data_IF_227888082315
#
_entry.id   IF_227888082315
#
_cell.length_a   1.000
_cell.length_b   1.000
_cell.length_c   1.000
_cell.angle_alpha   90.00
_cell.angle_beta   90.00
_cell.angle_gamma   90.00
#
_symmetry.space_group_name_H-M   'P 1'
#
loop_
_entity.id
_entity.type
_entity.pdbx_description
1 polymer ?
#
# COMPACT_ATOMS: atom_id res chain seq x y z
N UNK A 1 15.60 2.88 16.58
CA UNK A 1 15.35 2.17 17.79
C UNK A 1 16.23 0.80 17.30
N UNK A 2 17.18 -0.14 17.98
CA UNK A 2 18.46 -0.60 17.72
C UNK A 2 18.57 -1.65 16.90
N UNK A 3 17.19 -2.16 16.74
CA UNK A 3 17.20 -3.27 15.32
C UNK A 3 16.69 -2.29 14.21
N UNK A 4 16.76 -1.07 13.44
CA UNK A 4 16.36 -0.30 12.57
C UNK A 4 15.15 -0.59 11.82
N UNK A 5 14.48 -0.23 11.26
CA UNK A 5 13.56 -0.68 10.84
C UNK A 5 12.75 -1.88 10.09
N UNK A 6 11.85 -2.62 10.28
CA UNK A 6 11.31 -3.50 9.47
C UNK A 6 11.81 -3.93 7.88
N UNK A 7 11.84 -2.95 7.36
CA UNK A 7 12.58 -3.56 5.89
C UNK A 7 13.63 -3.17 5.93
N UNK A 8 14.74 -2.90 7.15
CA UNK A 8 16.05 -3.22 7.32
C UNK A 8 16.21 -4.82 7.68
N UNK A 9 15.14 -5.39 8.24
CA UNK A 9 15.40 -6.51 8.79
C UNK A 9 15.07 -7.67 7.75
N UNK A 10 13.72 -6.94 6.98
CA UNK A 10 13.06 -8.06 5.73
C UNK A 10 14.54 -7.83 4.91
N UNK A 11 14.89 -7.32 4.68
CA UNK A 11 16.59 -7.11 3.33
C UNK A 11 17.67 -7.65 4.27
N UNK A 12 17.77 -8.13 5.37
CA UNK A 12 18.64 -8.36 6.13
C UNK A 12 20.07 -7.40 5.93
N UNK A 13 19.65 -6.04 5.79
CA UNK A 13 20.62 -5.14 6.39
C UNK A 13 21.84 -5.51 7.35
N UNK A 14 23.24 -5.30 6.74
CA UNK A 14 24.31 -5.31 7.63
C UNK A 14 24.47 -7.27 7.95
N UNK A 15 24.43 -8.05 6.87
CA UNK A 15 24.25 -9.32 7.32
C UNK A 15 23.29 -10.14 8.50
N UNK A 16 22.24 -9.42 9.14
CA UNK A 16 21.47 -9.58 10.01
C UNK A 16 20.77 -10.92 9.94
N UNK A 17 20.47 -11.83 10.84
CA UNK A 17 19.75 -12.99 10.11
C UNK A 17 18.29 -13.13 9.96
N UNK A 18 17.90 -13.71 9.29
CA UNK A 18 16.19 -13.66 8.89
C UNK A 18 15.87 -13.86 9.67
N UNK A 19 15.00 -13.04 9.89
CA UNK A 19 13.70 -13.31 11.02
C UNK A 19 12.40 -14.71 10.89
N UNK A 20 12.81 -15.13 12.27
CA UNK A 20 11.97 -16.48 12.40
C UNK A 20 10.19 -15.92 11.99
N UNK A 21 9.45 -16.59 11.43
CA UNK A 21 8.48 -16.73 11.17
C UNK A 21 7.91 -16.00 12.34
N UNK A 22 7.54 -16.84 13.72
CA UNK A 22 6.91 -16.22 14.49
C UNK A 22 7.09 -14.84 15.11
N UNK A 23 8.38 -14.59 15.04
CA UNK A 23 8.69 -12.69 14.99
C UNK A 23 7.60 -12.35 14.33
N UNK A 24 7.47 -12.39 13.18
CA UNK A 24 7.01 -11.65 11.74
C UNK A 24 5.25 -11.63 12.02
N UNK A 25 4.96 -13.02 12.47
CA UNK A 25 3.64 -13.13 13.25
C UNK A 25 3.07 -11.82 14.39
N UNK A 26 4.23 -11.75 15.11
CA UNK A 26 3.97 -11.03 16.72
C UNK A 26 3.91 -9.11 16.23
N UNK A 27 4.72 -8.87 14.89
CA UNK A 27 4.84 -7.94 14.39
C UNK A 27 3.43 -7.44 14.09
N UNK A 28 3.04 -7.95 12.98
CA UNK A 28 1.65 -8.04 12.28
C UNK A 28 0.72 -8.02 13.49
N UNK A 29 0.72 -8.78 14.34
CA UNK A 29 -0.16 -8.72 15.71
C UNK A 29 -0.11 -7.01 16.23
N UNK A 30 1.04 -6.81 16.58
CA UNK A 30 1.25 -5.96 17.05
C UNK A 30 1.00 -4.41 16.56
N UNK A 31 1.65 -4.25 15.38
CA UNK A 31 0.84 -3.14 14.59
C UNK A 31 -0.42 -3.16 14.60
N UNK A 32 -1.02 -3.95 13.90
CA UNK A 32 -2.90 -4.38 13.92
C UNK A 32 -3.58 -3.84 15.46
N UNK A 33 -3.02 -4.50 16.77
CA UNK A 33 -3.45 -3.49 17.39
C UNK A 33 -3.06 -2.25 17.79
N UNK A 34 -1.80 -1.99 17.61
CA UNK A 34 -2.12 -0.24 17.45
C UNK A 34 -2.92 0.20 16.47
N UNK A 35 -2.83 -0.09 15.17
CA UNK A 35 -3.95 0.42 14.38
C UNK A 35 -5.45 0.59 15.25
N UNK A 36 -5.70 -0.28 15.32
CA UNK A 36 -7.04 -0.62 16.03
C UNK A 36 -6.91 0.55 17.38
N UNK A 37 -5.93 0.70 18.31
CA UNK A 37 -5.76 1.70 19.17
C UNK A 37 -5.99 2.92 18.66
N UNK A 38 -5.19 3.44 17.41
CA UNK A 38 -5.42 4.95 16.88
C UNK A 38 -6.58 4.71 16.35
N UNK A 39 -7.48 3.84 15.26
CA UNK A 39 -8.75 4.26 14.78
C UNK A 39 -10.01 4.27 15.71
N UNK A 40 -9.62 3.89 17.11
CA UNK A 40 -10.98 3.85 18.28
C UNK A 40 -10.49 4.73 19.19
N UNK A 41 -9.62 6.02 18.60
CA UNK A 41 -9.11 7.00 19.74
C UNK A 41 -10.69 8.16 19.39
N UNK A 42 -10.64 8.58 20.23
CA UNK A 42 -11.49 9.89 20.96
C UNK A 42 -11.12 10.83 20.84
N UNK A 43 -11.92 11.92 20.29
CA UNK A 43 -13.40 12.10 19.84
C UNK A 43 -13.49 11.86 18.05
N UNK A 44 -12.10 11.48 17.96
CA UNK A 44 -12.14 10.66 16.44
C UNK A 44 -10.97 10.04 15.84
N UNK A 45 -11.37 9.23 15.34
CA UNK A 45 -10.36 8.17 14.47
C UNK A 45 -8.87 9.14 14.22
N UNK A 46 -7.73 8.17 14.16
CA UNK A 46 -6.32 8.85 14.28
C UNK A 46 -5.93 7.87 12.97
N UNK A 47 -5.98 8.22 11.38
CA UNK A 47 -5.35 7.63 10.97
C UNK A 47 -3.83 7.53 10.22
N UNK A 48 -3.11 6.70 10.56
CA UNK A 48 -1.41 6.53 10.11
C UNK A 48 -1.31 6.82 8.68
N UNK A 49 -1.74 6.81 7.49
CA UNK A 49 -1.70 7.53 6.37
C UNK A 49 -0.33 6.97 5.83
N UNK A 50 0.91 6.73 6.47
CA UNK A 50 1.94 6.41 5.45
C UNK A 50 2.53 4.90 6.63
N UNK A 51 1.75 4.06 6.18
CA UNK A 51 1.83 2.64 7.50
C UNK A 51 3.15 1.76 6.14
N UNK A 52 3.98 1.79 6.81
CA UNK A 52 4.87 0.62 5.91
C UNK A 52 6.20 0.13 6.37
N UNK A 53 6.92 -0.83 5.64
CA UNK A 53 8.07 -1.36 6.92
C UNK A 53 9.11 -0.51 7.42
N UNK A 54 9.54 0.60 6.64
CA UNK A 54 10.79 1.74 6.81
C UNK A 54 10.31 2.59 8.11
N UNK A 55 8.21 2.66 8.44
CA UNK A 55 8.06 3.45 9.84
C UNK A 55 7.56 2.18 10.42
N UNK A 56 8.35 1.22 10.58
CA UNK A 56 7.79 0.44 11.58
C UNK A 56 9.29 -0.39 12.83
N UNK A 57 9.76 0.63 13.47
CA UNK A 57 10.80 0.29 13.98
C UNK A 57 10.68 -0.75 15.23
N UNK A 58 11.77 -1.23 15.20
CA UNK A 58 11.84 -2.76 16.08
C UNK A 58 13.54 -2.73 16.99
N UNK A 59 12.98 -3.10 18.26
CA UNK A 59 14.20 -3.23 19.45
C UNK A 59 15.45 -4.36 19.05
N UNK A 60 15.69 -4.68 20.10
CA UNK A 60 16.96 -5.97 20.12
C UNK A 60 15.84 -7.15 20.45
N UNK A 61 15.09 -6.73 20.66
CA UNK A 61 13.89 -8.14 21.30
C UNK A 61 12.66 -8.22 20.23
N UNK A 62 13.22 -7.47 18.72
CA UNK A 62 12.03 -7.42 18.21
C UNK A 62 10.32 -6.97 18.81
N UNK A 63 10.77 -6.35 19.15
CA UNK A 63 9.21 -5.29 19.72
C UNK A 63 9.14 -4.00 18.65
N UNK A 64 7.52 -4.35 17.92
CA UNK A 64 7.63 -3.32 17.35
C UNK A 64 6.69 -1.55 17.70
N UNK A 65 7.33 -0.61 16.87
CA UNK A 65 6.67 0.43 17.14
C UNK A 65 6.38 1.57 15.85
N UNK A 66 5.33 1.95 15.87
CA UNK A 66 4.95 2.43 15.05
C UNK A 66 5.42 4.05 14.95
N UNK A 67 6.69 4.30 13.54
CA UNK A 67 7.19 5.73 13.88
C UNK A 67 6.61 6.92 12.83
N UNK A 68 6.69 7.66 12.67
CA UNK A 68 6.74 9.02 11.96
C UNK A 68 4.74 9.02 11.79
N UNK A 69 3.93 9.44 12.53
CA UNK A 69 2.89 9.86 12.87
C UNK A 69 2.58 11.72 12.36
N UNK A 70 3.29 12.09 11.48
CA UNK A 70 3.51 13.25 10.97
C UNK A 70 2.79 13.64 9.83
N UNK A 71 2.06 12.67 9.13
CA UNK A 71 1.37 12.24 8.29
C UNK A 71 -0.18 11.93 9.02
N UNK A 72 -0.28 11.61 10.18
CA UNK A 72 -1.41 11.05 10.59
C UNK A 72 -2.76 12.23 10.96
N UNK A 73 -3.21 12.25 10.19
CA UNK A 73 -5.15 13.02 10.06
C UNK A 73 -6.09 12.58 11.13
N UNK A 74 -7.15 13.71 11.62
CA UNK A 74 -8.01 13.08 12.28
C UNK A 74 -9.05 13.46 11.58
N UNK A 75 -9.98 12.47 11.15
CA UNK A 75 -11.33 12.55 10.69
C UNK A 75 -12.49 13.20 10.92
N UNK A 76 -12.89 13.81 10.83
CA UNK A 76 -14.37 14.78 10.93
C UNK A 76 -15.71 13.43 10.32
N UNK A 77 -16.04 13.34 10.98
CA UNK A 77 -17.09 11.60 10.76
C UNK A 77 -18.44 12.81 11.08
N UNK A 78 -18.79 14.26 11.27
CA UNK A 78 -19.96 14.50 11.27
C UNK A 78 -20.54 15.31 10.14
N UNK A 79 -20.11 15.46 9.12
CA UNK A 79 -20.23 15.80 7.68
C UNK A 79 -20.27 15.55 6.60
N UNK A 80 -21.08 13.79 7.00
CA UNK A 80 -21.34 13.61 5.61
C UNK A 80 -21.92 13.81 4.40
N UNK A 81 -23.18 15.04 4.76
CA UNK A 81 -23.66 16.22 3.91
C UNK A 81 -22.81 16.95 2.90
N UNK A 82 -21.62 17.40 3.41
CA UNK A 82 -20.63 18.41 2.80
C UNK A 82 -19.49 17.74 2.11
N UNK A 83 -20.18 16.78 1.25
CA UNK A 83 -19.03 16.05 0.51
C UNK A 83 -17.81 16.11 -0.49
N UNK A 84 -18.20 17.82 -0.78
CA UNK A 84 -16.96 18.31 -1.67
C UNK A 84 -16.42 19.64 -1.31
N UNK A 85 -16.55 19.95 0.05
CA UNK A 85 -15.43 21.66 0.26
C UNK A 85 -14.44 21.03 1.32
N UNK A 86 -14.29 19.98 2.25
CA UNK A 86 -13.41 19.72 3.24
C UNK A 86 -12.58 18.69 2.78
N UNK A 87 -12.64 17.91 2.09
CA UNK A 87 -11.98 16.40 1.58
C UNK A 87 -11.09 16.85 0.12
N UNK A 88 -11.06 18.24 -0.05
CA UNK A 88 -10.01 18.59 -1.44
C UNK A 88 -8.80 18.93 -1.21
N UNK A 89 -8.51 19.19 0.40
CA UNK A 89 -6.97 19.32 0.75
C UNK A 89 -6.29 18.40 0.83
N UNK A 90 -5.96 17.39 1.42
CA UNK A 90 -5.10 16.17 1.55
C UNK A 90 -4.34 15.75 0.23
N UNK A 91 -3.41 16.32 -0.12
CA UNK A 91 -2.27 16.24 -1.38
C UNK A 91 -2.37 14.74 -0.96
N UNK A 92 -2.13 13.83 -1.93
CA UNK A 92 -1.98 12.45 -2.01
C UNK A 92 -0.49 12.15 -1.01
N UNK A 93 -0.62 11.26 0.15
CA UNK A 93 0.62 11.64 0.32
C UNK A 93 0.64 10.01 1.19
N UNK A 94 2.01 9.55 1.35
CA UNK A 94 1.76 7.84 0.94
C UNK A 94 2.88 7.35 0.64
N UNK A 95 3.48 6.34 0.62
CA UNK A 95 4.53 5.37 -0.51
C UNK A 95 3.65 4.54 -0.94
N UNK A 96 4.06 4.79 -2.99
CA UNK A 96 3.09 4.01 -3.78
C UNK A 96 2.35 2.79 -3.59
N UNK A 97 3.10 1.47 -3.11
CA UNK A 97 2.71 0.60 -3.17
C UNK A 97 2.11 0.22 -1.62
N UNK A 98 1.47 1.00 -0.91
CA UNK A 98 1.12 0.83 0.04
C UNK A 98 -0.18 1.92 0.32
N UNK A 99 -0.27 2.62 -0.78
CA UNK A 99 -1.47 3.43 -1.02
C UNK A 99 -2.50 2.85 -1.32
N UNK A 100 -3.79 2.83 -0.68
CA UNK A 100 -4.76 1.90 -1.00
C UNK A 100 -5.89 2.59 -2.18
N UNK A 101 -5.82 1.64 -2.70
CA UNK A 101 -6.32 2.31 -4.44
C UNK A 101 -7.78 3.00 -4.09
N UNK A 102 -8.45 2.76 -3.61
CA UNK A 102 -9.58 3.63 -3.31
C UNK A 102 -9.27 4.73 -3.11
N UNK A 103 -8.41 5.34 -1.82
CA UNK A 103 -7.99 6.13 -1.65
C UNK A 103 -7.38 7.25 -2.54
N UNK A 104 -6.20 6.80 -3.26
CA UNK A 104 -5.61 6.99 -4.50
C UNK A 104 -6.96 7.49 -5.38
N UNK A 105 -7.75 6.81 -5.35
CA UNK A 105 -9.14 7.00 -6.99
C UNK A 105 -9.85 8.37 -6.57
N UNK A 106 -10.07 7.99 -5.27
CA UNK A 106 -11.22 9.30 -4.52
C UNK A 106 -10.75 10.61 -3.81
N UNK A 107 -9.56 10.59 -3.39
CA UNK A 107 -8.72 11.45 -2.34
C UNK A 107 -9.10 11.08 -1.08
N UNK A 108 -10.15 10.13 -0.83
CA UNK A 108 -10.92 9.97 0.47
C UNK A 108 -10.17 9.21 1.32
N UNK A 109 -10.08 9.62 2.68
CA UNK A 109 -8.99 8.86 3.45
C UNK A 109 -9.80 8.26 4.53
N UNK A 110 -9.78 6.65 5.02
CA UNK A 110 -10.42 6.44 5.87
C UNK A 110 -9.30 5.14 6.61
N UNK A 111 -9.82 5.17 7.66
CA UNK A 111 -9.18 3.94 8.86
C UNK A 111 -9.08 2.41 7.79
N UNK A 112 -10.21 2.48 6.43
CA UNK A 112 -9.51 1.41 5.30
C UNK A 112 -8.38 1.72 4.92
N UNK A 113 -8.19 2.75 4.68
CA UNK A 113 -6.50 3.05 3.81
C UNK A 113 -5.75 2.54 4.60
N UNK A 114 -5.12 2.49 5.83
CA UNK A 114 -4.29 1.96 6.55
C UNK A 114 -4.34 0.31 7.13
N UNK A 115 -5.66 0.11 6.53
CA UNK A 115 -5.62 -1.83 6.77
C UNK A 115 -5.42 -1.61 5.52
N UNK A 116 -5.47 -1.31 4.01
CA UNK A 116 -4.80 -1.68 3.08
C UNK A 116 -3.23 -1.48 3.00
N UNK A 117 -2.69 -0.89 3.41
CA UNK A 117 -2.13 -0.78 4.12
C UNK A 117 -0.98 -1.72 4.92
N UNK A 118 -1.33 -2.20 5.80
CA UNK A 118 -0.89 -3.38 6.36
C UNK A 118 -1.45 -4.96 6.06
N UNK A 119 -2.12 -4.31 4.86
CA UNK A 119 -2.05 -5.79 4.10
C UNK A 119 -0.80 -6.35 3.55
N UNK A 120 0.16 -5.04 2.48
CA UNK A 120 0.86 -5.01 1.98
C UNK A 120 2.23 -5.42 3.13
N UNK A 121 2.19 -4.64 4.57
CA UNK A 121 2.95 -4.89 4.82
C UNK A 121 3.12 -6.57 5.99
N UNK A 122 1.88 -7.20 5.94
CA UNK A 122 1.97 -8.64 6.26
C UNK A 122 2.27 -9.54 4.81
N UNK A 123 1.74 -9.31 3.42
CA UNK A 123 2.38 -10.06 2.60
C UNK A 123 4.17 -10.16 2.72
N UNK A 124 4.63 -8.77 2.42
CA UNK A 124 5.84 -8.69 2.78
C UNK A 124 6.49 -9.40 4.20
N UNK A 125 5.78 -9.66 5.22
CA UNK A 125 6.75 -10.32 6.79
C UNK A 125 6.53 -11.94 5.73
N UNK A 126 5.07 -12.32 5.37
CA UNK A 126 5.18 -13.71 5.02
C UNK A 126 6.41 -14.07 3.59
N UNK A 127 6.63 -13.47 2.56
CA UNK A 127 7.29 -13.48 1.36
C UNK A 127 8.61 -13.12 1.71
N UNK A 128 9.01 -12.00 2.31
CA UNK A 128 10.45 -11.48 2.27
C UNK A 128 10.79 -10.70 0.95
N UNK A 129 9.44 -10.08 0.49
CA UNK A 129 9.89 -9.93 -1.51
C UNK A 129 9.26 -8.14 -1.06
N UNK A 130 9.87 -7.63 -2.24
CA UNK A 130 9.34 -6.03 -2.87
C UNK A 130 8.04 -6.16 -3.04
N UNK A 131 7.27 -5.05 -2.59
CA UNK A 131 5.92 -4.37 -2.23
C UNK A 131 5.44 -4.24 -3.73
N UNK A 132 6.47 -4.05 -4.39
CA UNK A 132 6.18 -4.16 -6.13
C UNK A 132 5.62 -5.47 -6.48
N UNK A 133 4.21 -5.47 -7.08
CA UNK A 133 3.89 -6.58 -7.85
C UNK A 133 3.20 -7.62 -6.66
N UNK A 134 3.32 -7.54 -5.69
CA UNK A 134 3.44 -8.52 -4.41
C UNK A 134 2.07 -9.18 -4.77
N UNK A 135 0.39 -8.10 -4.66
CA UNK A 135 -0.56 -8.23 -4.87
C UNK A 135 -0.79 -9.25 -5.84
N UNK A 136 -0.32 -9.04 -7.30
CA UNK A 136 -0.28 -10.03 -8.51
C UNK A 136 0.14 -10.96 -8.25
N UNK A 137 1.06 -11.03 -7.83
CA UNK A 137 2.04 -12.39 -7.42
C UNK A 137 1.06 -13.22 -6.82
N UNK A 138 0.29 -12.92 -5.61
CA UNK A 138 -0.36 -13.70 -4.54
C UNK A 138 -1.67 -13.96 -4.94
N UNK A 139 -2.09 -12.87 -5.71
CA UNK A 139 -3.82 -13.17 -6.88
C UNK A 139 -3.43 -14.14 -7.80
N UNK A 140 -2.49 -14.31 -8.65
CA UNK A 140 -2.13 -15.30 -9.49
C UNK A 140 -2.06 -16.52 -8.52
N UNK A 141 -1.26 -16.90 -7.27
CA UNK A 141 -0.87 -18.17 -7.02
C UNK A 141 -1.77 -18.57 -5.95
N UNK A 142 -2.84 -17.78 -5.28
CA UNK A 142 -4.02 -17.98 -4.33
C UNK A 142 -4.91 -19.16 -4.78
N UNK A 143 -5.09 -19.27 -6.20
CA UNK A 143 -5.77 -20.45 -6.98
C UNK A 143 -5.01 -21.56 -6.71
N UNK A 144 -4.08 -22.01 -6.05
CA UNK A 144 -3.02 -23.28 -5.72
C UNK A 144 -2.78 -23.10 -4.37
N UNK A 145 -2.52 -24.01 -3.62
CA UNK A 145 -2.03 -24.19 -1.94
C UNK A 145 -0.68 -23.96 -2.13
N UNK A 146 -0.08 -24.94 -2.96
CA UNK A 146 1.08 -25.36 -3.23
C UNK A 146 2.11 -23.88 -3.47
N UNK A 147 1.56 -23.29 -5.06
CA UNK A 147 2.12 -22.17 -6.07
C UNK A 147 2.31 -20.93 -4.51
N UNK A 148 1.32 -20.89 -3.74
CA UNK A 148 0.71 -20.07 -2.56
C UNK A 148 1.64 -19.77 -1.52
N UNK A 149 2.16 -21.09 -1.30
CA UNK A 149 3.22 -21.81 0.20
C UNK A 149 4.57 -21.52 -1.02
N UNK A 150 5.14 -21.36 -2.26
CA UNK A 150 5.99 -21.42 -2.50
C UNK A 150 6.81 -19.63 -2.89
N UNK A 151 5.84 -18.96 -2.65
CA UNK A 151 6.08 -17.89 -2.27
C UNK A 151 6.24 -17.31 -0.70
N UNK A 152 6.54 -18.01 0.20
CA UNK A 152 6.76 -17.59 1.37
C UNK A 152 8.21 -17.90 2.04
N UNK A 153 8.60 -16.60 2.78
CA UNK A 153 10.37 -17.19 2.88
C UNK A 153 10.26 -18.19 3.73
N UNK A 154 11.13 -19.13 2.94
CA UNK A 154 11.93 -20.31 3.34
C UNK A 154 12.73 -19.85 4.51
N UNK A 155 13.63 -19.05 4.56
CA UNK A 155 14.41 -18.62 5.74
C UNK A 155 13.74 -18.05 7.01
N UNK A 156 12.50 -17.94 6.83
CA UNK A 156 12.16 -17.73 8.27
C UNK A 156 11.74 -18.88 9.06
N UNK A 157 12.09 -19.91 8.57
CA UNK A 157 11.83 -21.65 8.87
C UNK A 157 10.89 -21.87 8.73
N UNK A 158 10.24 -23.43 9.73
CA UNK A 158 9.17 -23.71 9.19
C UNK A 158 8.21 -23.56 9.55
N UNK A 159 7.57 -22.89 8.99
CA UNK A 159 5.99 -21.98 9.25
C UNK A 159 5.02 -23.11 9.98
N UNK A 160 4.24 -22.82 10.67
CA UNK A 160 3.32 -23.66 11.58
C UNK A 160 2.07 -23.87 10.39
N UNK A 161 2.23 -24.98 9.51
CA UNK A 161 1.22 -25.62 8.65
C UNK A 161 0.52 -26.72 9.49
N UNK A 162 0.92 -27.29 10.65
CA UNK A 162 0.10 -28.73 10.91
C UNK A 162 -0.95 -28.26 12.20
N UNK A 163 -1.35 -27.55 12.61
CA UNK A 163 -2.29 -27.43 13.79
C UNK A 163 -3.45 -27.18 12.96
N UNK A 164 -3.56 -27.03 11.26
CA UNK A 164 -5.02 -26.90 10.75
C UNK A 164 -5.31 -28.33 10.25
N UNK A 165 -4.79 -29.47 10.95
CA UNK A 165 -4.88 -30.81 10.01
C UNK A 165 -5.93 -31.38 10.30
N UNK A 166 -6.97 -31.52 11.63
CA UNK A 166 -8.32 -31.84 12.49
C UNK A 166 -9.02 -30.72 11.81
N UNK A 167 -10.05 -30.82 10.86
CA UNK A 167 -11.28 -30.68 10.53
C UNK A 167 -11.26 -28.99 10.10
N UNK A 168 -11.06 -28.65 8.89
CA UNK A 168 -10.61 -27.28 8.60
C UNK A 168 -9.83 -26.58 7.39
N UNK A 169 -10.98 -27.17 6.47
CA UNK A 169 -10.68 -26.53 4.78
C UNK A 169 -11.42 -24.61 5.26
N UNK A 170 -12.53 -24.71 6.03
CA UNK A 170 -13.22 -23.41 6.55
C UNK A 170 -12.65 -23.07 7.71
N UNK A 171 -11.30 -23.27 8.45
CA UNK A 171 -10.63 -22.53 9.53
C UNK A 171 -8.84 -21.87 8.96
N UNK A 172 -8.87 -22.41 7.95
CA UNK A 172 -7.39 -21.52 7.42
C UNK A 172 -8.15 -20.14 6.83
N UNK A 173 -9.56 -20.52 5.99
CA UNK A 173 -10.08 -18.95 6.06
C UNK A 173 -10.40 -18.20 7.51
N UNK A 174 -10.04 -18.37 8.44
CA UNK A 174 -10.93 -18.01 9.77
C UNK A 174 -10.07 -17.51 11.03
N UNK A 175 -8.36 -17.39 10.23
CA UNK A 175 -7.42 -17.01 11.01
C UNK A 175 -7.67 -15.28 11.10
N UNK A 176 -7.34 -14.45 12.16
CA UNK A 176 -7.62 -13.06 12.16
C UNK A 176 -6.88 -12.63 10.64
N UNK A 177 -5.63 -13.06 10.35
CA UNK A 177 -5.01 -12.68 9.57
C UNK A 177 -5.89 -12.91 8.00
N UNK A 178 -6.11 -13.55 7.65
CA UNK A 178 -7.03 -14.47 6.73
C UNK A 178 -8.71 -13.43 6.54
N UNK A 179 -9.43 -13.14 7.49
CA UNK A 179 -10.28 -12.03 7.75
C UNK A 179 -10.05 -10.97 7.64
N UNK A 180 -8.63 -10.46 7.70
CA UNK A 180 -7.95 -8.67 7.13
C UNK A 180 -7.67 -8.70 6.16
N UNK A 181 -7.33 -9.87 4.92
CA UNK A 181 -6.90 -10.26 3.93
C UNK A 181 -8.50 -10.18 3.17
N UNK A 182 -9.19 -10.67 3.56
CA UNK A 182 -10.48 -11.19 2.59
C UNK A 182 -11.58 -10.08 3.09
N UNK A 183 -11.06 -9.49 4.21
CA UNK A 183 -11.59 -8.28 4.11
C UNK A 183 -11.41 -6.95 3.52
N UNK A 184 -10.04 -6.78 3.13
CA UNK A 184 -9.13 -6.56 2.13
C UNK A 184 -9.76 -6.42 0.91
N UNK A 185 -10.11 -7.14 0.39
CA UNK A 185 -10.41 -8.29 -0.62
C UNK A 185 -11.94 -8.00 -0.77
N UNK A 186 -12.43 -8.12 0.06
CA UNK A 186 -14.47 -7.47 -0.35
C UNK A 186 -14.39 -6.14 -0.36
N UNK A 187 -13.19 -5.44 -0.39
CA UNK A 187 -13.12 -3.77 -0.70
C UNK A 187 -12.95 -3.60 -1.80
N UNK A 188 -12.59 -4.19 -2.63
CA UNK A 188 -11.95 -4.30 -3.94
C UNK A 188 -13.19 -5.28 -4.64
N UNK A 189 -13.58 -4.28 -5.77
CA UNK A 189 -14.64 -4.86 -6.72
C UNK A 189 -13.48 -5.09 -7.51
N UNK A 190 -13.75 -6.58 -8.51
CA UNK A 190 -13.17 -6.68 -9.57
C UNK A 190 -12.55 -6.26 -10.24
N UNK A 191 -11.09 -6.26 -10.62
CA UNK A 191 -10.16 -5.49 -11.41
C UNK A 191 -10.42 -6.20 -12.78
N UNK A 192 -9.95 -5.47 -13.38
CA UNK A 192 -10.41 -6.17 -15.31
C UNK A 192 -8.78 -6.66 -15.57
N UNK A 193 -9.10 -7.40 -16.81
CA UNK A 193 -7.48 -7.85 -17.14
C UNK A 193 -6.69 -6.99 -18.27
N UNK A 194 -7.20 -6.05 -17.57
CA UNK A 194 -6.37 -4.90 -18.37
C UNK A 194 -5.26 -4.09 -17.53
N UNK A 195 -3.82 -3.07 -18.08
CA UNK A 195 -3.06 -2.62 -17.20
C UNK A 195 -3.50 -2.16 -15.70
N UNK A 196 -2.82 -2.18 -14.74
CA UNK A 196 -3.18 -0.98 -13.39
C UNK A 196 -3.56 0.13 -13.60
N UNK A 197 -4.65 0.58 -13.35
CA UNK A 197 -5.33 2.02 -13.37
C UNK A 197 -4.07 2.95 -13.80
N UNK A 198 -3.35 2.92 -12.55
CA UNK A 198 -2.27 3.98 -12.04
C UNK A 198 -1.00 3.82 -13.01
N UNK A 199 -0.84 2.87 -14.10
CA UNK A 199 -0.54 3.00 -15.56
C UNK A 199 -0.96 3.89 -16.35
N UNK A 200 -2.14 4.23 -16.25
CA UNK A 200 -2.96 4.96 -17.14
C UNK A 200 -3.19 6.43 -17.10
N UNK A 201 -2.62 7.00 -18.09
CA UNK A 201 -2.15 8.55 -18.50
C UNK A 201 -3.88 8.96 -18.39
N UNK A 202 -3.93 9.75 -17.43
CA UNK A 202 -5.22 10.57 -17.33
C UNK A 202 -6.09 11.45 -18.46
N UNK A 203 -4.95 11.87 -19.09
CA UNK A 203 -5.42 12.61 -20.51
C UNK A 203 -5.80 11.63 -21.47
N UNK A 204 -4.37 10.83 -21.89
CA UNK A 204 -4.29 9.84 -23.13
C UNK A 204 -5.44 8.70 -23.09
N UNK A 205 -5.64 8.03 -21.52
CA UNK A 205 -6.47 7.39 -21.47
C UNK A 205 -5.50 5.91 -21.87
N UNK A 206 -4.39 6.25 -21.88
CA UNK A 206 -3.83 4.57 -22.07
C UNK A 206 -2.86 4.27 -21.52
N UNK A 207 -1.19 3.69 -21.22
CA UNK A 207 -0.35 3.32 -20.33
C UNK A 207 0.88 4.56 -20.94
N UNK A 208 0.92 5.12 -20.05
CA UNK A 208 2.10 6.38 -20.20
C UNK A 208 3.79 5.50 -20.52
N UNK A 209 3.99 6.55 -21.31
CA UNK A 209 5.49 5.96 -21.45
C UNK A 209 6.42 6.85 -20.61
N UNK A 210 6.54 8.01 -20.79
CA UNK A 210 7.12 8.82 -20.03
C UNK A 210 6.30 9.11 -18.70
N UNK A 211 6.34 8.76 -17.29
CA UNK A 211 5.18 9.50 -16.44
C UNK A 211 6.19 10.60 -15.85
N UNK A 212 5.29 11.81 -15.53
CA UNK A 212 5.99 13.06 -15.13
C UNK A 212 4.72 13.46 -14.04
N UNK A 213 4.96 14.19 -13.19
CA UNK A 213 4.45 14.69 -11.93
C UNK A 213 3.87 16.17 -12.14
N UNK A 214 2.84 16.83 -12.52
CA UNK A 214 2.72 17.99 -12.32
C UNK A 214 2.26 18.95 -11.09
N UNK A 215 2.74 20.24 -11.17
CA UNK A 215 2.15 21.02 -9.72
C UNK A 215 0.54 20.73 -9.17
N UNK A 216 -0.20 20.16 -9.62
CA UNK A 216 -1.14 19.52 -9.18
C UNK A 216 -1.14 18.01 -8.49
N UNK A 217 -0.48 17.37 -8.28
CA UNK A 217 0.23 16.30 -7.99
C UNK A 217 -0.12 15.28 -8.67
N UNK A 218 -0.69 15.27 -10.02
CA UNK A 218 -0.80 14.17 -10.65
C UNK A 218 0.04 13.95 -11.66
N UNK A 219 -0.02 12.53 -11.50
CA UNK A 219 1.12 11.99 -12.96
C UNK A 219 0.54 12.18 -14.19
N UNK A 220 1.23 12.23 -15.47
CA UNK A 220 0.87 12.72 -16.73
C UNK A 220 1.73 11.46 -17.33
N UNK A 221 1.31 11.30 -18.84
CA UNK A 221 2.45 11.33 -19.65
C UNK A 221 3.24 12.35 -20.20
N UNK A 222 4.61 12.60 -20.50
CA UNK A 222 5.25 13.42 -20.45
C UNK A 222 4.88 14.76 -21.82
N UNK A 223 4.89 14.04 -22.70
CA UNK A 223 4.21 14.67 -24.49
C UNK A 223 2.87 15.37 -23.47
N UNK A 224 1.79 14.51 -23.95
CA UNK A 224 0.62 15.21 -23.00
C UNK A 224 0.24 15.88 -22.14
N UNK A 225 0.92 16.19 -21.24
CA UNK A 225 1.03 17.09 -20.31
C UNK A 225 1.60 18.44 -20.79
N UNK A 226 3.08 18.12 -21.73
CA UNK A 226 3.83 19.52 -22.17
C UNK A 226 2.54 20.18 -23.03
N UNK A 227 2.41 19.18 -23.83
CA UNK A 227 1.16 19.93 -24.55
C UNK A 227 -0.22 20.39 -24.53
N UNK A 228 -0.45 20.11 -23.36
CA UNK A 228 -1.29 21.33 -22.86
C UNK A 228 -1.48 22.26 -21.68
N UNK A 229 -0.10 21.99 -20.93
CA UNK A 229 0.36 23.10 -20.78
C UNK A 229 0.84 24.84 -21.57
N UNK A 230 0.54 23.95 -22.94
CA UNK A 230 1.32 25.30 -24.30
C UNK A 230 0.26 26.55 -24.17
N UNK A 231 -1.14 25.73 -23.75
CA UNK A 231 -3.01 26.03 -24.14
C UNK A 231 -3.28 26.38 -22.75
N UNK A 232 -3.35 25.82 -21.76
CA UNK A 232 -3.52 26.14 -20.83
C UNK A 232 -3.07 26.53 -19.08
N UNK A 233 -3.29 26.96 -18.06
CA UNK A 233 -2.75 26.96 -16.94
C UNK A 233 -3.12 26.38 -16.37
N UNK A 234 -4.19 25.19 -16.12
CA UNK A 234 -4.94 24.48 -15.52
C UNK A 234 -4.61 23.00 -15.77
N UNK A 235 -5.45 22.53 -14.34
CA UNK A 235 -4.97 21.07 -14.19
C UNK A 235 -5.19 20.50 -14.94
N UNK A 236 -5.89 19.30 -16.02
CA UNK A 236 -6.43 18.57 -16.90
C UNK A 236 -7.59 17.49 -16.26
N UNK A 237 -7.27 17.59 -15.15
CA UNK A 237 -7.84 16.33 -14.17
C UNK A 237 -9.21 17.43 -13.54
N UNK A 238 -9.03 18.50 -13.02
CA UNK A 238 -9.40 18.64 -11.68
C UNK A 238 -9.87 20.39 -12.54
N UNK A 239 -9.43 20.94 -13.62
CA UNK A 239 -9.80 22.22 -14.54
C UNK A 239 -9.41 23.45 -13.32
N UNK A 240 -8.78 23.28 -12.30
CA UNK A 240 -8.50 23.90 -11.10
C UNK A 240 -6.45 25.05 -11.92
N UNK A 241 -7.08 25.81 -11.57
CA UNK A 241 -5.37 26.66 -12.04
C UNK A 241 -3.92 26.02 -11.36
N UNK A 242 -2.98 26.23 -11.92
CA UNK A 242 -2.06 25.22 -11.53
C UNK A 242 -1.17 26.36 -10.75
N UNK A 243 -0.20 26.15 -9.38
CA UNK A 243 0.73 26.58 -9.15
C UNK A 243 1.30 27.08 -9.49
N UNK A 244 2.09 26.06 -10.51
CA UNK A 244 3.12 26.68 -11.78
C UNK A 244 3.24 25.37 -12.93
N UNK A 245 4.21 25.74 -14.03
CA UNK A 245 4.28 24.97 -14.63
C UNK A 245 4.97 23.98 -15.02
N UNK A 246 5.65 23.52 -13.95
CA UNK A 246 7.06 22.56 -13.58
C UNK A 246 6.26 20.90 -13.78
N UNK A 247 7.35 20.27 -14.24
CA UNK A 247 6.69 19.12 -14.38
C UNK A 247 8.19 17.66 -13.90
N UNK A 248 8.13 17.20 -13.29
CA UNK A 248 8.74 16.49 -12.30
C UNK A 248 8.52 15.30 -12.97
N UNK A 249 10.26 13.99 -13.02
CA UNK A 249 9.78 12.97 -13.78
C UNK A 249 9.50 11.86 -12.72
N UNK A 250 8.67 10.91 -13.08
CA UNK A 250 8.28 9.80 -12.00
C UNK A 250 8.83 8.60 -12.39
N UNK A 251 10.81 8.32 -12.26
CA UNK A 251 11.41 7.34 -12.32
C UNK A 251 11.08 5.83 -11.60
N UNK A 252 10.37 6.19 -10.33
CA UNK A 252 9.63 5.53 -10.04
C UNK A 252 8.77 4.59 -10.59
N UNK A 253 7.38 5.36 -10.96
CA UNK A 253 6.46 4.76 -12.12
C UNK A 253 6.97 4.65 -13.40
N UNK A 254 7.66 5.07 -13.97
CA UNK A 254 8.31 4.57 -15.28
C UNK A 254 9.21 3.05 -14.84
N UNK A 255 9.69 3.10 -14.06
CA UNK A 255 10.79 1.39 -13.56
C UNK A 255 9.30 0.01 -13.39
N UNK A 256 8.01 0.58 -12.56
CA UNK A 256 6.87 -0.33 -12.54
C UNK A 256 6.53 -0.02 -13.79
N UNK A 257 6.24 0.33 -14.86
CA UNK A 257 5.23 0.25 -16.05
C UNK A 257 6.66 -0.55 -17.13
N UNK A 258 7.65 -0.63 -16.71
CA UNK A 258 8.48 -1.28 -17.62
C UNK A 258 8.67 -2.70 -17.13
N UNK A 259 9.13 -2.49 -15.36
CA UNK A 259 8.92 -4.22 -15.45
C UNK A 259 7.53 -4.77 -15.84
N UNK A 260 6.56 -4.44 -15.56
CA UNK A 260 5.01 -4.57 -16.14
C UNK A 260 5.26 -4.85 -17.54
N UNK A 261 5.64 -4.42 -18.19
CA UNK A 261 5.80 -4.24 -19.87
C UNK A 261 6.46 -6.03 -20.00
N UNK A 262 8.00 -6.07 -19.28
CA UNK A 262 8.36 -7.00 -19.94
C UNK A 262 8.05 -8.16 -19.11
N UNK A 263 6.90 -8.32 -18.22
CA UNK A 263 6.33 -9.64 -17.60
C UNK A 263 4.91 -9.78 -18.30
N UNK A 264 4.88 -9.43 -19.42
CA UNK A 264 3.61 -9.80 -20.23
C UNK A 264 4.41 -10.11 -21.93
#
# INVERSE_FOLDING_TARGET
>A
MESGSLDDRLMQVNDTPAMPWFERFRIAFEIASALVFLHKSKPRPIIHRDLKPGNILLDHNFVSKLEDIGLSTMVNLEDVSSKLTVLKETSLVGTLCYIDPEYQRTGIISPKSDVYSLGIVILQLITAKSPIGITQKVEETIVDDAEFMALWDVKAGTWPMSETRTDQTLKIRSSRLWKVVDKAQNSVGRTPSGPPSHFICPLLKRVMKEPCVAADGYTYDREAIQDWLRENDTSPVTNLPLPDKNILANYTLYSAIMEWKSSK
#
